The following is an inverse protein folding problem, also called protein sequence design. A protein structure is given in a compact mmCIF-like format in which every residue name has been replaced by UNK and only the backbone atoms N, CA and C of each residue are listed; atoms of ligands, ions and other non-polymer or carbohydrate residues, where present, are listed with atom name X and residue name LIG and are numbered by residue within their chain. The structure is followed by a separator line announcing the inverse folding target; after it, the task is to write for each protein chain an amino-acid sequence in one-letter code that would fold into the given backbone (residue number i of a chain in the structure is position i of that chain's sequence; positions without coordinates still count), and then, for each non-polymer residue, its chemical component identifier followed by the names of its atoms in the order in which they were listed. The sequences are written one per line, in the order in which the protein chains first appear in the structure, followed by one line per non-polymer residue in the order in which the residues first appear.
data_IF_145617681283
#
_entry.id   IF_145617681283
#
_cell.length_a   1.000
_cell.length_b   1.000
_cell.length_c   1.000
_cell.angle_alpha   90.00
_cell.angle_beta   90.00
_cell.angle_gamma   90.00
#
_symmetry.space_group_name_H-M   'P 1'
#
loop_
_entity.id
_entity.type
_entity.pdbx_description
1 polymer ?
#
# COMPACT_ATOMS: atom_id res chain seq x y z
N UNK A 1 43.91 -9.48 -13.83
CA UNK A 1 43.64 -8.44 -12.93
C UNK A 1 43.63 -9.29 -11.61
N UNK A 2 44.31 -8.95 -10.51
CA UNK A 2 44.35 -9.62 -9.17
C UNK A 2 43.31 -9.45 -8.18
N UNK A 3 42.29 -7.87 -8.67
CA UNK A 3 40.98 -7.76 -7.85
C UNK A 3 40.05 -8.73 -8.85
N UNK A 4 39.93 -8.87 -9.84
CA UNK A 4 39.20 -9.64 -10.78
C UNK A 4 39.14 -10.99 -10.10
N UNK A 5 40.01 -11.64 -10.32
CA UNK A 5 40.20 -12.83 -9.54
C UNK A 5 40.00 -13.19 -8.36
N UNK A 6 40.24 -11.86 -7.33
CA UNK A 6 39.41 -12.67 -6.07
C UNK A 6 38.18 -12.19 -5.65
N UNK A 7 37.45 -11.28 -6.72
CA UNK A 7 36.04 -11.01 -6.68
C UNK A 7 35.67 -12.57 -7.26
N UNK A 8 36.22 -12.95 -8.08
CA UNK A 8 35.37 -14.89 -8.84
C UNK A 8 35.97 -15.71 -7.56
N UNK A 9 37.19 -15.72 -7.00
CA UNK A 9 37.32 -16.26 -5.81
C UNK A 9 36.25 -16.05 -4.53
N UNK A 10 35.94 -14.72 -4.43
CA UNK A 10 34.55 -14.87 -3.56
C UNK A 10 33.66 -15.32 -3.57
N UNK A 11 33.10 -15.33 -5.12
CA UNK A 11 31.88 -15.75 -6.07
C UNK A 11 31.64 -17.41 -5.80
N UNK A 12 32.94 -17.96 -6.04
CA UNK A 12 33.21 -19.41 -5.83
C UNK A 12 33.25 -20.07 -4.78
N UNK A 13 33.03 -19.19 -3.37
CA UNK A 13 32.99 -19.39 -2.22
C UNK A 13 31.85 -19.17 -1.91
N UNK A 14 30.57 -18.75 -2.10
CA UNK A 14 29.01 -18.19 -2.29
C UNK A 14 28.91 -16.83 -1.85
N UNK A 15 29.51 -16.40 -2.00
CA UNK A 15 29.80 -14.90 -2.29
C UNK A 15 28.71 -13.86 -3.22
N UNK A 16 27.61 -13.26 -3.29
CA UNK A 16 26.85 -12.53 -3.95
C UNK A 16 27.91 -11.21 -4.05
N UNK A 17 27.71 -10.72 -5.95
CA UNK A 17 28.15 -8.93 -5.94
C UNK A 17 27.79 -8.22 -4.99
N UNK A 18 26.15 -7.94 -4.26
CA UNK A 18 26.06 -7.27 -3.27
C UNK A 18 26.97 -7.59 -1.99
N UNK A 19 26.93 -8.63 -1.65
CA UNK A 19 27.61 -8.86 -0.03
C UNK A 19 28.89 -9.01 -0.41
N UNK A 20 29.81 -8.69 -1.66
CA UNK A 20 30.79 -8.03 -1.52
C UNK A 20 31.25 -6.56 -1.30
N UNK A 21 30.04 -6.15 -2.52
CA UNK A 21 29.91 -4.58 -2.45
C UNK A 21 29.59 -4.05 -1.23
N UNK A 22 28.74 -4.46 -0.71
CA UNK A 22 28.08 -4.35 0.59
C UNK A 22 29.78 -3.94 1.72
N UNK A 23 30.20 -4.98 1.66
CA UNK A 23 31.69 -5.76 2.85
C UNK A 23 32.50 -4.26 2.49
N UNK A 24 32.98 -4.25 1.27
CA UNK A 24 33.90 -3.33 0.60
C UNK A 24 33.54 -1.85 0.73
N UNK A 25 32.25 -1.80 1.14
CA UNK A 25 31.51 -0.49 0.99
C UNK A 25 31.41 0.03 -0.21
N UNK A 26 31.60 -0.29 -1.42
CA UNK A 26 31.07 0.34 -2.72
C UNK A 26 30.13 0.15 -3.26
N UNK A 27 29.48 0.69 -4.23
CA UNK A 27 28.85 0.32 -4.91
C UNK A 27 28.34 -1.14 -5.76
N UNK A 28 27.24 -1.89 -5.99
CA UNK A 28 27.26 -3.08 -6.50
C UNK A 28 27.42 -3.19 -7.52
N UNK A 29 27.02 -1.55 -8.41
CA UNK A 29 28.00 -1.43 -10.35
C UNK A 29 29.11 -1.28 -10.17
N UNK A 30 29.78 -1.12 -9.25
CA UNK A 30 31.45 -0.78 -9.35
C UNK A 30 31.80 -2.20 -9.46
N UNK A 31 31.65 -3.14 -8.41
CA UNK A 31 31.97 -4.22 -8.08
C UNK A 31 31.84 -5.25 -9.81
N UNK A 32 30.13 -4.87 -10.30
CA UNK A 32 29.97 -5.46 -11.40
C UNK A 32 30.68 -5.09 -12.75
N UNK A 33 30.83 -4.15 -12.57
CA UNK A 33 32.05 -3.47 -13.83
C UNK A 33 33.49 -3.84 -13.31
N UNK A 34 33.97 -4.13 -12.17
CA UNK A 34 35.38 -4.91 -12.15
C UNK A 34 35.15 -6.37 -12.45
N UNK A 35 34.00 -7.14 -11.75
CA UNK A 35 34.13 -8.80 -12.25
C UNK A 35 34.04 -8.24 -14.02
N UNK A 36 33.32 -7.64 -14.40
CA UNK A 36 33.57 -7.56 -15.90
C UNK A 36 34.65 -7.28 -17.02
N UNK A 37 35.41 -6.89 -16.30
CA UNK A 37 36.81 -7.10 -16.62
C UNK A 37 37.25 -5.27 -16.88
N UNK A 38 36.69 -4.55 -16.40
CA UNK A 38 36.77 -3.01 -16.43
C UNK A 38 38.45 -3.22 -16.33
N UNK A 39 39.59 -1.96 -17.07
CA UNK A 39 40.68 -1.96 -17.27
C UNK A 39 41.85 -0.99 -16.11
N UNK A 40 40.67 -0.68 -15.63
CA UNK A 40 41.32 0.59 -14.37
C UNK A 40 40.50 0.48 -13.22
N UNK A 41 41.03 0.68 -11.99
CA UNK A 41 40.04 0.27 -10.68
C UNK A 41 41.01 1.30 -10.00
N UNK A 42 40.06 2.20 -9.54
CA UNK A 42 40.51 3.51 -8.63
C UNK A 42 41.51 2.88 -7.38
N UNK A 43 42.46 3.48 -7.06
CA UNK A 43 43.22 2.43 -6.11
C UNK A 43 42.65 2.19 -4.41
N UNK A 44 41.59 3.34 -4.18
CA UNK A 44 40.83 3.05 -3.26
C UNK A 44 39.96 2.37 -3.06
N UNK A 45 38.83 1.94 -3.81
CA UNK A 45 38.01 0.61 -3.95
C UNK A 45 39.12 -0.73 -4.12
N UNK A 46 40.10 -0.45 -5.33
CA UNK A 46 40.49 -1.29 -5.03
C UNK A 46 41.58 -2.26 -4.15
N UNK A 47 41.59 -1.33 -3.05
CA UNK A 47 42.32 -1.19 -2.04
C UNK A 47 41.13 -2.43 -0.70
N UNK A 48 39.74 -1.50 -0.94
CA UNK A 48 38.40 -1.88 -0.28
C UNK A 48 38.25 -3.00 -0.47
N UNK A 49 38.39 -3.39 -1.70
CA UNK A 49 37.69 -4.94 -2.12
C UNK A 49 38.22 -6.38 -2.28
N UNK A 50 39.84 -5.70 -1.76
CA UNK A 50 41.07 -6.65 -2.08
C UNK A 50 41.12 -6.84 -0.36
N UNK A 51 40.49 -6.29 0.65
CA UNK A 51 40.71 -6.25 1.91
C UNK A 51 39.11 -7.01 2.17
N UNK A 52 38.18 -7.75 1.35
CA UNK A 52 37.35 -8.72 1.80
C UNK A 52 37.37 -9.94 1.65
N UNK A 53 36.85 -10.67 2.66
CA UNK A 53 37.61 -11.93 2.44
C UNK A 53 36.11 -12.71 2.68
N UNK A 54 36.02 -14.15 2.32
CA UNK A 54 35.46 -14.86 2.22
C UNK A 54 34.83 -15.16 3.25
N UNK A 55 35.21 -15.50 4.70
CA UNK A 55 34.97 -15.63 5.80
C UNK A 55 33.81 -14.43 6.32
N UNK A 56 34.47 -13.03 6.17
CA UNK A 56 33.71 -11.70 6.75
C UNK A 56 32.23 -11.51 5.32
N UNK A 57 32.34 -12.27 4.13
CA UNK A 57 31.14 -11.89 3.33
C UNK A 57 30.05 -13.29 3.72
N UNK A 58 30.90 -14.88 4.04
CA UNK A 58 30.16 -15.67 4.89
C UNK A 58 29.45 -15.61 6.04
N UNK A 59 30.16 -15.24 6.84
CA UNK A 59 29.57 -14.64 7.95
C UNK A 59 28.88 -13.42 7.70
N UNK A 60 27.34 -14.37 7.72
CA UNK A 60 26.26 -13.59 7.30
C UNK A 60 25.76 -12.27 8.03
N UNK A 61 26.08 -11.34 7.83
CA UNK A 61 25.29 -10.27 8.13
C UNK A 61 23.42 -10.49 8.25
N UNK A 62 23.30 -11.33 6.94
CA UNK A 62 22.00 -11.22 6.66
C UNK A 62 21.23 -12.22 7.15
N UNK A 63 21.06 -12.51 8.36
CA UNK A 63 19.96 -13.26 9.79
C UNK A 63 19.18 -12.27 10.31
N UNK A 64 20.65 -11.36 10.99
CA UNK A 64 20.20 -9.72 11.90
C UNK A 64 19.82 -8.97 11.00
N UNK A 65 19.82 -8.61 9.86
CA UNK A 65 19.46 -7.55 8.88
C UNK A 65 18.59 -8.02 8.35
N UNK A 66 17.41 -9.18 8.16
CA UNK A 66 16.67 -9.30 7.06
C UNK A 66 15.10 -10.01 8.45
N UNK A 67 14.12 -9.51 8.25
CA UNK A 67 13.03 -9.71 9.37
C UNK A 67 11.66 -10.29 8.37
N UNK A 68 11.13 -10.99 8.80
CA UNK A 68 9.58 -11.23 8.36
C UNK A 68 8.86 -10.00 7.61
N UNK A 69 8.42 -10.25 6.45
CA UNK A 69 7.75 -9.40 5.19
C UNK A 69 6.36 -8.86 5.80
N UNK A 70 5.82 -9.85 6.28
CA UNK A 70 4.00 -10.00 6.89
C UNK A 70 3.91 -8.72 7.95
N UNK A 71 4.65 -8.35 8.74
CA UNK A 71 4.24 -7.14 9.51
C UNK A 71 4.49 -5.42 8.58
N UNK A 72 5.36 -5.44 8.36
CA UNK A 72 6.04 -4.77 7.08
C UNK A 72 4.45 -4.27 5.54
N UNK A 73 4.28 -5.04 5.14
CA UNK A 73 3.01 -5.33 4.18
C UNK A 73 1.88 -4.93 4.76
N UNK A 74 1.35 -5.62 6.09
CA UNK A 74 0.23 -5.19 6.72
C UNK A 74 0.28 -3.47 7.29
N UNK A 75 0.95 -3.06 7.69
CA UNK A 75 1.37 -1.75 8.23
C UNK A 75 1.27 -0.57 6.93
N UNK A 76 2.12 -1.29 5.51
CA UNK A 76 1.99 -0.28 4.37
C UNK A 76 0.46 -0.66 3.78
N UNK A 77 -0.33 -1.47 4.31
CA UNK A 77 -1.49 -2.22 3.50
C UNK A 77 -3.20 -1.24 4.26
N UNK A 78 -2.54 -1.39 6.02
CA UNK A 78 -3.30 -0.30 6.59
C UNK A 78 -3.50 1.30 6.65
N UNK A 79 -2.12 1.82 6.19
CA UNK A 79 -2.15 2.96 5.83
C UNK A 79 -2.97 3.44 4.83
N UNK A 80 -2.69 2.72 3.60
CA UNK A 80 -3.73 2.63 2.53
C UNK A 80 -4.84 2.35 2.95
N UNK A 81 -5.67 1.66 3.46
CA UNK A 81 -6.60 1.72 4.21
C UNK A 81 -7.45 3.03 4.74
N UNK A 82 -6.84 3.44 5.43
CA UNK A 82 -6.96 5.01 5.97
C UNK A 82 -6.78 6.26 4.81
N UNK A 83 -5.94 5.47 3.32
CA UNK A 83 -6.06 6.99 2.39
C UNK A 83 -4.48 7.52 2.38
N UNK A 84 -3.53 6.80 2.81
CA UNK A 84 -2.13 7.69 2.44
C UNK A 84 -1.71 6.53 1.45
N UNK A 85 -1.45 7.40 0.76
CA UNK A 85 -0.65 7.45 -0.75
C UNK A 85 0.75 6.93 -0.49
N UNK A 86 1.00 5.55 -1.61
CA UNK A 86 2.66 5.36 -1.34
C UNK A 86 3.93 6.40 -1.33
N UNK A 87 3.19 7.98 -2.28
CA UNK A 87 3.91 8.58 -1.64
C UNK A 87 4.23 9.18 -0.51
N UNK A 88 3.00 9.58 -0.26
CA UNK A 88 3.16 10.16 1.63
C UNK A 88 3.97 9.10 2.24
N UNK A 89 3.70 7.69 2.43
CA UNK A 89 3.88 6.97 3.26
C UNK A 89 5.73 7.04 2.64
N UNK A 90 6.45 7.17 1.67
CA UNK A 90 7.59 7.43 1.07
C UNK A 90 7.86 8.40 1.58
N UNK A 91 7.06 9.60 2.09
CA UNK A 91 7.97 10.74 2.54
C UNK A 91 7.88 10.40 4.17
N UNK A 92 7.04 9.78 4.78
CA UNK A 92 7.21 9.42 6.23
C UNK A 92 8.22 8.26 6.52
N UNK A 93 8.75 7.59 5.34
CA UNK A 93 9.51 6.49 5.97
C UNK A 93 11.20 7.23 5.36
N UNK A 94 11.15 8.30 5.35
CA UNK A 94 12.74 9.61 5.21
C UNK A 94 13.76 8.93 4.25
N UNK A 95 14.76 9.26 4.71
CA UNK A 95 16.16 8.96 3.82
C UNK A 95 16.00 8.29 2.35
N UNK A 96 15.14 9.24 1.43
CA UNK A 96 15.36 9.25 0.05
C UNK A 96 14.63 7.73 0.10
N UNK A 97 13.76 7.70 0.58
CA UNK A 97 12.19 5.89 0.37
C UNK A 97 11.78 6.80 -0.67
N UNK A 98 11.32 5.92 -1.76
CA UNK A 98 10.30 6.18 -2.97
C UNK A 98 9.16 5.59 -3.09
N UNK A 99 7.91 6.15 -3.32
CA UNK A 99 6.93 5.36 -3.73
C UNK A 99 7.17 3.95 -4.42
N UNK A 100 7.88 3.55 -4.97
CA UNK A 100 8.52 2.57 -5.71
C UNK A 100 9.24 1.33 -4.72
N UNK A 101 9.71 2.27 -3.37
CA UNK A 101 9.72 0.94 -2.57
C UNK A 101 9.14 0.62 -1.82
N UNK A 102 8.09 1.42 -1.51
CA UNK A 102 6.55 1.13 -1.14
C UNK A 102 5.68 -0.02 -1.61
N UNK A 103 5.56 0.34 -3.24
CA UNK A 103 4.73 -0.64 -3.31
C UNK A 103 5.64 -2.04 -3.54
N UNK A 104 6.74 -2.08 -3.71
CA UNK A 104 7.97 -3.41 -3.97
C UNK A 104 7.78 -4.00 -2.55
N UNK A 105 7.31 -3.22 -1.41
CA UNK A 105 7.18 -4.01 0.26
C UNK A 105 5.77 -4.04 -0.15
N UNK A 106 5.19 -3.61 -0.43
CA UNK A 106 3.33 -4.34 -0.20
C UNK A 106 3.58 -5.81 -1.06
N UNK A 107 4.05 -5.55 -2.29
CA UNK A 107 3.90 -6.44 -3.53
C UNK A 107 4.81 -7.74 -3.42
N UNK A 108 5.99 -7.20 -2.34
CA UNK A 108 7.24 -8.50 -2.41
C UNK A 108 6.47 -9.66 -2.43
N UNK A 109 7.24 -10.86 -3.44
CA UNK A 109 6.86 -12.66 -3.21
C UNK A 109 7.64 -12.92 -2.19
N UNK A 110 8.59 -12.48 -1.69
CA UNK A 110 9.88 -12.85 -0.98
C UNK A 110 9.15 -12.98 0.67
N UNK A 111 9.64 -13.86 1.69
CA UNK A 111 8.73 -13.81 2.88
C UNK A 111 9.75 -13.14 3.99
N UNK A 112 11.07 -12.14 3.10
CA UNK A 112 11.49 -11.31 3.88
C UNK A 112 12.02 -10.54 3.35
N UNK A 113 12.22 -9.07 4.35
CA UNK A 113 12.59 -7.98 4.29
C UNK A 113 14.28 -7.33 4.70
N UNK A 114 14.80 -6.20 4.40
CA UNK A 114 15.74 -6.07 5.19
C UNK A 114 15.23 -5.40 6.60
N UNK A 115 15.76 -5.29 7.67
CA UNK A 115 15.23 -4.41 8.66
C UNK A 115 15.26 -2.97 8.41
N UNK A 116 16.19 -2.36 7.42
CA UNK A 116 16.23 -0.92 7.74
C UNK A 116 14.85 -1.04 6.92
N UNK A 117 14.48 -1.19 5.91
CA UNK A 117 12.97 -1.38 4.94
C UNK A 117 11.99 -1.17 6.20
N UNK A 118 12.21 -2.50 6.98
CA UNK A 118 11.03 -2.76 8.24
C UNK A 118 10.84 -1.30 9.20
N UNK A 119 12.25 -1.33 9.76
CA UNK A 119 11.88 0.02 10.34
C UNK A 119 11.77 1.35 10.02
N UNK A 120 12.06 1.37 8.38
CA UNK A 120 11.03 2.49 7.95
C UNK A 120 9.22 2.81 8.09
N UNK A 121 9.44 1.30 7.70
CA UNK A 121 7.83 1.51 7.41
C UNK A 121 7.43 1.64 8.65
N UNK A 122 8.01 0.51 9.78
CA UNK A 122 7.30 1.19 11.53
C UNK A 122 7.35 2.74 11.65
N UNK A 123 8.42 3.40 11.52
CA UNK A 123 8.67 5.00 11.40
C UNK A 123 7.52 5.89 11.16
N UNK A 124 6.79 5.05 9.85
CA UNK A 124 5.91 5.53 8.53
C UNK A 124 4.51 5.54 9.35
N UNK A 125 4.25 4.17 9.64
CA UNK A 125 3.11 4.15 10.45
C UNK A 125 3.12 4.45 11.92
N UNK A 126 3.83 5.08 12.40
CA UNK A 126 3.64 4.95 13.94
C UNK A 126 3.51 6.68 13.32
N UNK A 127 3.81 7.51 12.48
CA UNK A 127 3.34 8.66 12.30
C UNK A 127 2.19 9.21 11.69
N UNK A 128 1.73 8.10 11.10
CA UNK A 128 0.56 8.35 10.03
C UNK A 128 -1.01 7.25 10.03
N UNK A 129 -0.64 6.36 11.44
CA UNK A 129 -1.77 5.63 11.59
C UNK A 129 -3.01 6.43 12.15
N UNK A 130 -2.74 7.63 12.53
CA UNK A 130 -3.91 8.47 13.99
C UNK A 130 -4.43 9.12 12.90
N UNK A 131 -4.31 9.74 11.55
CA UNK A 131 -4.05 10.04 10.68
C UNK A 131 -4.95 9.73 9.36
N UNK A 132 -5.93 10.94 9.22
CA UNK A 132 -6.63 10.29 7.52
C UNK A 132 -5.48 10.65 6.63
N UNK A 133 -5.57 10.11 5.42
CA UNK A 133 -4.68 9.82 4.47
C UNK A 133 -5.45 10.65 3.60
N UNK A 134 -4.98 11.74 2.53
CA UNK A 134 -5.63 12.37 1.38
C UNK A 134 -5.98 12.36 0.12
N UNK A 135 -5.69 10.94 -0.15
CA UNK A 135 -6.02 9.84 -1.38
C UNK A 135 -7.48 9.23 -1.37
N UNK A 136 -8.08 10.03 -1.84
CA UNK A 136 -9.26 8.86 -2.32
C UNK A 136 -9.11 7.66 -3.61
N UNK A 137 -8.06 8.08 -4.24
CA UNK A 137 -7.90 6.74 -4.99
C UNK A 137 -7.53 5.58 -4.10
N UNK A 138 -6.69 6.05 -3.53
CA UNK A 138 -5.73 4.95 -2.28
C UNK A 138 -6.74 4.04 -1.48
N UNK A 139 -7.38 5.12 -1.21
CA UNK A 139 -8.82 4.70 0.15
C UNK A 139 -9.35 3.56 -0.63
N UNK A 140 -10.35 3.85 -2.08
CA UNK A 140 -11.15 3.29 -2.69
C UNK A 140 -10.63 1.67 -2.82
N UNK A 141 -8.97 2.08 -3.76
CA UNK A 141 -8.12 0.78 -3.96
C UNK A 141 -8.02 -0.21 -2.75
N UNK A 142 -7.82 0.31 -1.61
CA UNK A 142 -7.38 -0.50 -0.68
C UNK A 142 -8.90 -1.26 -0.13
N UNK A 143 -10.19 -0.53 -0.01
CA UNK A 143 -11.14 -1.05 0.21
C UNK A 143 -11.67 -2.57 -0.84
N UNK A 144 -11.71 -2.09 -2.09
CA UNK A 144 -11.25 -3.56 -3.21
C UNK A 144 -10.34 -4.58 -3.00
N UNK A 145 -9.29 -4.08 -2.14
CA UNK A 145 -8.44 -5.32 -1.74
C UNK A 145 -8.91 -5.66 -0.42
N UNK A 146 -9.27 -5.12 0.11
CA UNK A 146 -9.84 -5.80 1.35
C UNK A 146 -8.80 -5.71 2.51
N UNK A 147 -8.16 -4.53 2.36
CA UNK A 147 -6.87 -3.96 3.64
C UNK A 147 -7.57 -3.39 4.75
N UNK A 148 -7.20 -4.40 5.47
CA UNK A 148 -7.82 -3.86 7.23
C UNK A 148 -7.13 -2.22 7.46
N UNK A 149 -7.96 -1.71 8.20
CA UNK A 149 -7.68 -0.33 8.98
C UNK A 149 -6.45 -0.55 10.06
N UNK A 150 -5.60 0.28 10.35
CA UNK A 150 -4.78 0.27 11.55
C UNK A 150 -5.68 -0.28 12.74
N UNK A 151 -6.48 0.48 13.23
CA UNK A 151 -7.06 -0.36 14.68
C UNK A 151 -7.86 -1.89 14.59
N UNK A 152 -7.99 -2.06 13.34
CA UNK A 152 -8.22 -4.09 13.02
C UNK A 152 -6.86 -4.68 13.69
N UNK A 153 -5.84 -4.23 13.69
CA UNK A 153 -4.31 -4.96 13.90
C UNK A 153 -4.51 -4.16 15.50
N UNK A 154 -3.83 -5.90 16.30
CA UNK A 154 -3.18 -5.42 17.48
C UNK A 154 -2.17 -5.25 17.69
N UNK A 155 -1.21 -4.19 18.12
CA UNK A 155 0.01 -3.70 17.75
C UNK A 155 0.84 -4.97 18.01
N UNK A 156 0.21 -5.90 19.48
CA UNK A 156 1.55 -6.76 20.02
C UNK A 156 1.89 -8.13 18.94
N UNK A 157 0.58 -8.19 17.71
CA UNK A 157 0.44 -9.39 16.99
C UNK A 157 0.61 -8.72 15.51
N UNK A 158 0.41 -7.83 14.85
CA UNK A 158 0.87 -7.17 13.55
C UNK A 158 1.86 -7.67 12.65
N UNK A 159 2.86 -8.45 13.36
CA UNK A 159 4.37 -8.81 12.53
C UNK A 159 4.00 -10.52 13.15
N UNK A 160 2.94 -10.67 13.65
CA UNK A 160 2.82 -12.70 13.97
C UNK A 160 2.24 -12.92 12.44
N UNK A 161 2.28 -13.77 11.46
CA UNK A 161 2.10 -14.44 10.60
C UNK A 161 1.03 -14.98 10.61
N UNK A 162 0.30 -15.65 11.88
CA UNK A 162 -0.90 -16.36 12.42
C UNK A 162 -2.30 -15.22 12.67
N UNK A 163 -1.51 -13.95 13.06
CA UNK A 163 -3.01 -12.74 13.53
C UNK A 163 -3.80 -12.32 12.39
N UNK A 164 -5.14 -12.34 12.83
CA UNK A 164 -5.99 -11.96 11.73
C UNK A 164 -6.08 -10.74 12.26
N UNK A 165 -6.66 -9.70 11.19
CA UNK A 165 -7.23 -8.88 11.62
C UNK A 165 -8.86 -8.32 12.10
N UNK A 166 -8.90 -7.56 13.15
CA UNK A 166 -10.66 -7.63 13.56
C UNK A 166 -11.27 -6.73 12.77
N UNK A 167 -11.75 -7.19 11.34
CA UNK A 167 -12.54 -6.78 10.15
C UNK A 167 -13.65 -7.21 10.82
N UNK A 168 -14.96 -5.95 11.32
CA UNK A 168 -15.55 -5.74 10.86
C UNK A 168 -16.10 -5.79 9.71
N UNK A 169 -16.59 -6.92 9.70
CA UNK A 169 -17.13 -7.53 7.93
C UNK A 169 -18.24 -6.35 7.55
N UNK A 170 -18.67 -5.65 8.62
CA UNK A 170 -20.22 -5.18 7.88
C UNK A 170 -19.51 -3.50 7.59
N UNK A 171 -18.27 -3.17 7.62
CA UNK A 171 -17.61 -1.67 6.91
C UNK A 171 -18.12 -1.94 5.43
N UNK A 172 -18.34 -2.61 5.01
CA UNK A 172 -18.42 -2.75 3.47
C UNK A 172 -20.33 -2.51 2.91
N UNK A 173 -21.27 -2.51 3.97
CA UNK A 173 -22.32 -2.00 4.14
C UNK A 173 -22.77 -0.68 4.72
N UNK A 174 -21.95 -0.04 5.55
CA UNK A 174 -21.62 0.76 6.14
C UNK A 174 -22.04 2.07 5.01
N UNK A 175 -23.20 2.26 4.99
CA UNK A 175 -23.57 3.96 4.51
C UNK A 175 -22.50 5.26 5.12
N UNK A 176 -21.85 5.79 4.01
CA UNK A 176 -21.02 7.08 4.80
C UNK A 176 -22.62 7.68 4.43
N UNK A 177 -23.02 8.27 6.01
CA UNK A 177 -23.79 9.19 6.06
C UNK A 177 -23.54 10.41 5.78
N UNK A 178 -22.47 11.05 5.63
CA UNK A 178 -21.68 12.29 5.38
C UNK A 178 -22.39 12.35 3.95
N UNK A 179 -21.74 11.64 2.91
CA UNK A 179 -21.53 11.36 1.76
C UNK A 179 -22.70 11.29 0.91
N UNK A 180 -24.10 10.62 1.58
CA UNK A 180 -25.42 10.72 1.64
C UNK A 180 -26.18 11.82 1.85
N UNK A 181 -25.89 12.25 2.95
CA UNK A 181 -26.42 13.81 3.24
C UNK A 181 -26.25 15.00 1.92
N UNK A 182 -24.96 14.95 1.89
CA UNK A 182 -24.07 15.80 0.71
C UNK A 182 -25.25 15.74 -0.63
N UNK A 183 -25.25 13.98 -0.83
CA UNK A 183 -25.77 13.94 -2.33
C UNK A 183 -27.33 14.39 -2.10
N UNK A 184 -28.03 14.01 -1.20
CA UNK A 184 -29.61 14.64 -0.98
C UNK A 184 -29.40 15.96 -1.03
N UNK A 185 -28.70 16.86 -0.52
CA UNK A 185 -28.58 18.08 -0.66
C UNK A 185 -28.21 18.58 -2.18
N UNK A 186 -27.63 17.63 -3.22
CA UNK A 186 -27.44 18.25 -5.01
C UNK A 186 -25.85 18.22 -4.42
N UNK A 187 -24.74 18.15 -3.94
CA UNK A 187 -23.30 18.44 -3.74
C UNK A 187 -23.28 17.41 -4.70
N UNK A 188 -21.68 17.33 -5.59
CA UNK A 188 -21.20 16.35 -6.13
C UNK A 188 -20.02 15.63 -5.00
N UNK A 189 -20.71 14.17 -4.99
CA UNK A 189 -20.28 13.31 -4.32
C UNK A 189 -19.82 11.96 -5.23
N UNK A 190 -19.16 11.43 -5.13
CA UNK A 190 -19.33 9.82 -5.85
C UNK A 190 -20.11 8.80 -4.70
N UNK A 191 -20.87 8.30 -4.94
CA UNK A 191 -21.95 7.14 -4.45
C UNK A 191 -21.23 5.64 -4.53
N UNK A 192 -21.50 4.86 -3.66
CA UNK A 192 -21.37 3.53 -4.00
C UNK A 192 -22.70 2.87 -4.36
N UNK A 193 -22.37 1.60 -4.74
CA UNK A 193 -24.18 1.31 -4.79
C UNK A 193 -25.29 1.50 -3.59
N UNK A 194 -24.74 1.28 -2.42
CA UNK A 194 -25.36 0.81 -1.25
C UNK A 194 -25.67 2.50 -0.68
N UNK A 195 -24.98 3.19 -0.93
CA UNK A 195 -25.20 4.65 -0.54
C UNK A 195 -25.72 5.71 -1.77
N UNK A 196 -26.12 5.10 -2.87
CA UNK A 196 -27.24 5.56 -3.92
C UNK A 196 -28.30 4.85 -3.52
N UNK A 197 -28.59 3.43 -3.00
CA UNK A 197 -29.79 3.23 -3.07
C UNK A 197 -30.61 3.85 -1.53
N UNK A 198 -29.86 4.35 -0.63
CA UNK A 198 -29.88 5.22 0.81
C UNK A 198 -30.52 6.30 -0.12
N UNK A 199 -29.78 6.96 -0.77
CA UNK A 199 -29.50 8.63 -0.90
C UNK A 199 -31.07 8.17 -2.01
N UNK A 200 -31.58 7.44 -2.93
CA UNK A 200 -32.69 7.32 -3.04
C UNK A 200 -33.74 6.97 -2.39
N UNK A 201 -33.78 6.36 -1.39
CA UNK A 201 -34.41 6.39 -0.55
C UNK A 201 -34.99 7.57 0.03
N UNK A 202 -34.26 8.31 0.47
CA UNK A 202 -34.09 9.40 1.46
C UNK A 202 -34.88 10.72 0.29
N UNK A 203 -34.64 10.59 -0.75
CA UNK A 203 -35.63 11.54 -1.65
C UNK A 203 -36.88 11.26 -1.98
N UNK A 204 -36.99 9.88 -2.84
CA UNK A 204 -37.91 8.88 -2.37
C UNK A 204 -39.30 9.31 -1.22
N UNK A 205 -38.96 9.28 -0.17
CA UNK A 205 -39.49 9.01 1.10
C UNK A 205 -39.63 10.90 1.43
N UNK A 206 -38.68 11.90 0.70
CA UNK A 206 -39.33 13.30 0.65
C UNK A 206 -39.90 13.79 -0.56
N UNK A 207 -40.54 12.32 -1.18
CA UNK A 207 -41.83 12.56 -2.11
C UNK A 207 -41.39 13.03 -3.63
N UNK A 208 -40.04 13.12 -4.06
CA UNK A 208 -39.26 13.49 -5.63
C UNK A 208 -39.60 12.33 -5.73
N UNK A 209 -39.88 12.72 -7.52
CA UNK A 209 -39.73 11.93 -8.69
C UNK A 209 -38.64 11.13 -8.98
N UNK A 210 -39.07 10.25 -10.02
CA UNK A 210 -37.29 9.78 -10.82
C UNK A 210 -36.51 10.53 -11.07
N UNK A 211 -36.83 11.93 -11.65
CA UNK A 211 -36.22 12.19 -12.75
C UNK A 211 -35.63 13.97 -11.33
N UNK A 212 -36.51 14.52 -10.57
CA UNK A 212 -35.96 14.89 -9.38
C UNK A 212 -35.00 14.57 -8.94
N UNK A 213 -35.12 13.02 -8.13
CA UNK A 213 -34.16 12.57 -7.65
C UNK A 213 -32.71 12.42 -8.66
N UNK A 214 -33.08 11.72 -9.79
CA UNK A 214 -31.97 11.68 -11.19
C UNK A 214 -30.69 12.83 -10.91
N UNK A 215 -31.60 14.47 -11.40
CA UNK A 215 -31.01 15.64 -11.40
C UNK A 215 -30.10 15.66 -9.98
N UNK A 216 -31.21 15.62 -8.66
CA UNK A 216 -30.10 16.00 -7.22
C UNK A 216 -28.73 14.87 -7.48
N UNK A 217 -29.20 13.91 -7.94
CA UNK A 217 -27.89 13.01 -7.29
C UNK A 217 -27.29 12.87 -8.95
N UNK A 218 -26.95 13.22 -10.23
CA UNK A 218 -26.85 13.20 -11.17
C UNK A 218 -26.74 11.97 -11.72
N UNK A 219 -27.54 11.76 -11.88
CA UNK A 219 -27.81 10.38 -12.24
C UNK A 219 -29.14 10.36 -13.55
N UNK A 220 -29.59 9.45 -14.65
CA UNK A 220 -30.57 9.49 -15.30
C UNK A 220 -32.21 8.84 -14.21
N UNK A 221 -33.26 9.19 -14.84
CA UNK A 221 -34.37 8.77 -13.82
C UNK A 221 -34.56 7.58 -14.25
N UNK A 222 -34.04 7.03 -15.56
CA UNK A 222 -33.54 5.10 -15.29
C UNK A 222 -33.41 4.31 -14.70
N UNK A 223 -31.62 5.14 -14.09
CA UNK A 223 -30.81 4.58 -13.42
C UNK A 223 -31.73 4.33 -11.86
N UNK A 224 -32.25 5.76 -11.70
CA UNK A 224 -33.20 5.49 -9.97
C UNK A 224 -34.07 4.34 -10.60
N UNK A 225 -35.13 4.51 -11.22
CA UNK A 225 -36.13 3.92 -11.66
C UNK A 225 -35.41 2.01 -11.51
N UNK A 226 -34.15 2.10 -11.48
CA UNK A 226 -33.59 0.16 -12.09
C UNK A 226 -33.18 0.18 -10.05
N UNK A 227 -32.38 1.25 -9.56
CA UNK A 227 -32.28 1.33 -8.18
C UNK A 227 -33.65 1.15 -7.35
N UNK A 228 -34.40 1.97 -7.42
CA UNK A 228 -36.03 1.57 -6.58
C UNK A 228 -36.49 0.39 -6.72
N UNK A 229 -36.18 -0.51 -7.96
CA UNK A 229 -36.84 -2.13 -8.30
C UNK A 229 -35.88 -2.73 -7.35
N UNK A 230 -34.54 -2.48 -7.60
CA UNK A 230 -33.35 -3.30 -7.14
C UNK A 230 -33.36 -3.38 -5.53
N UNK A 231 -33.82 -2.41 -4.84
CA UNK A 231 -34.09 -1.98 -3.31
C UNK A 231 -35.56 -2.03 -2.61
N UNK A 232 -36.65 -1.88 -3.53
CA UNK A 232 -38.15 -2.52 -2.87
C UNK A 232 -38.46 -0.95 -2.47
N UNK A 233 -38.20 0.40 -2.80
CA UNK A 233 -38.37 1.42 -2.67
C UNK A 233 -39.30 1.85 -3.58
N UNK A 234 -40.21 2.25 -3.33
CA UNK A 234 -41.89 2.55 -3.71
C UNK A 234 -41.36 3.75 -4.37
N UNK A 235 -42.33 3.75 -5.78
CA UNK A 235 -42.45 5.26 -6.60
C UNK A 235 -43.47 6.02 -6.50
N UNK A 236 -43.79 7.35 -5.63
CA UNK A 236 -44.36 8.20 -5.56
C UNK A 236 -45.35 9.11 -6.37
N UNK A 237 -45.10 7.89 -7.88
CA UNK A 237 -46.28 8.68 -8.68
C UNK A 237 -47.27 7.83 -8.78
N UNK A 238 -48.08 8.58 -8.29
CA UNK A 238 -50.07 8.33 -8.44
C UNK A 238 -50.41 8.56 -9.44
N UNK A 239 -50.89 7.98 -10.06
CA UNK A 239 -51.64 8.03 -11.50
C UNK A 239 -52.72 8.99 -11.51
N UNK A 240 -52.91 9.54 -12.06
CA UNK A 240 -53.86 11.04 -12.53
C UNK A 240 -55.10 9.94 -12.54
N UNK A 241 -56.13 10.36 -11.46
CA UNK A 241 -57.41 9.59 -11.56
C UNK A 241 -58.14 9.82 -12.68
N UNK A 242 -59.06 8.62 -13.41
CA UNK A 242 -59.53 9.18 -14.59
C UNK A 242 -61.08 10.18 -14.01
#
# INVERSE_FOLDING_TARGET
MPIRAHIEQLRAAGASMRAIADKAGVSISQVSKIAGGQAHVRRPYAVRIQAVTPAAVLARSGADDFVPAVGARRRVEALQAVGHSSTAIAMAMADGATAAAVRKIRSHPGEWISRTNHERVVRAYNQLWDKPGTSHQTLAAARRSGFAAPLAWNDESIDDSRAQPSIDDDAHDLVDEVAVMRAVAGDRVELTATERAEAVGRLAAAGLCNNEIGARIRVSGRTVQRIRKAAGIPSGWKEPAA
#
